data_IF_653947908551
#
_entry.id   IF_653947908551
#
_cell.length_a   1.000
_cell.length_b   1.000
_cell.length_c   1.000
_cell.angle_alpha   90.00
_cell.angle_beta   90.00
_cell.angle_gamma   90.00
#
_symmetry.space_group_name_H-M   'P 1'
#
loop_
_entity.id
_entity.type
_entity.pdbx_description
1 polymer ?
#
# COMPACT_ATOMS: atom_id res chain seq x y z
N UNK A 1 -20.89 -27.23 -6.50
CA UNK A 1 -19.99 -27.23 -7.31
C UNK A 1 -19.19 -25.44 -6.82
N UNK A 2 -18.34 -25.09 -7.06
CA UNK A 2 -17.44 -24.18 -5.97
C UNK A 2 -17.99 -22.83 -6.56
N UNK A 3 -18.77 -21.79 -6.05
CA UNK A 3 -18.67 -20.56 -6.09
C UNK A 3 -17.24 -19.34 -6.08
N UNK A 4 -16.57 -20.19 -7.43
CA UNK A 4 -15.45 -19.09 -7.33
C UNK A 4 -16.01 -17.51 -7.89
N UNK A 5 -15.50 -16.84 -6.88
CA UNK A 5 -15.95 -15.24 -6.66
C UNK A 5 -14.65 -14.81 -7.62
N UNK A 6 -14.51 -15.42 -9.07
CA UNK A 6 -13.40 -14.93 -9.69
C UNK A 6 -13.55 -13.17 -10.08
N UNK A 7 -12.89 -12.96 -8.56
CA UNK A 7 -12.30 -11.29 -8.92
C UNK A 7 -11.63 -11.20 -10.14
N UNK A 8 -11.96 -10.73 -11.27
CA UNK A 8 -11.49 -10.40 -12.07
C UNK A 8 -10.12 -9.39 -12.45
N UNK A 9 -9.34 -10.54 -12.13
CA UNK A 9 -8.02 -9.65 -12.52
C UNK A 9 -7.49 -8.23 -13.39
N UNK A 10 -7.67 -7.20 -13.25
CA UNK A 10 -7.43 -6.39 -14.13
C UNK A 10 -5.61 -5.74 -14.35
N UNK A 11 -5.07 -6.71 -15.13
CA UNK A 11 -3.77 -6.43 -16.10
C UNK A 11 -3.07 -5.44 -16.28
N UNK A 12 -4.47 -4.50 -16.82
CA UNK A 12 -4.07 -3.02 -18.03
C UNK A 12 -3.66 -2.10 -16.64
N UNK A 13 -3.82 -2.23 -15.55
CA UNK A 13 -3.76 -1.71 -14.38
C UNK A 13 -2.45 -1.08 -14.18
N UNK A 14 -1.31 -0.14 -14.35
CA UNK A 14 0.25 -0.34 -14.17
C UNK A 14 0.18 0.80 -12.86
N UNK A 15 -0.34 1.47 -12.98
CA UNK A 15 -0.42 2.80 -11.55
C UNK A 15 -1.71 2.65 -10.70
N UNK A 16 -1.98 2.65 -9.59
CA UNK A 16 -2.89 2.99 -8.46
C UNK A 16 -2.19 3.99 -7.65
N UNK A 17 -3.21 4.67 -7.38
CA UNK A 17 -3.52 5.94 -6.25
C UNK A 17 -4.65 5.55 -5.02
N UNK A 18 -4.34 4.98 -4.03
CA UNK A 18 -4.71 4.82 -3.00
C UNK A 18 -5.01 5.87 -1.56
N UNK A 19 -6.19 6.29 -1.83
CA UNK A 19 -6.66 7.73 -0.52
C UNK A 19 -7.14 6.66 0.97
N UNK A 20 -6.44 6.75 2.20
CA UNK A 20 -6.90 5.65 2.90
C UNK A 20 -6.97 6.25 4.35
N UNK A 21 -8.02 5.71 5.17
CA UNK A 21 -8.22 6.20 6.18
C UNK A 21 -7.34 5.31 6.96
N UNK A 22 -5.61 5.97 7.78
CA UNK A 22 -4.80 5.23 8.36
C UNK A 22 -3.73 4.36 7.64
N UNK A 23 -3.29 3.51 8.19
CA UNK A 23 -2.38 1.93 7.69
C UNK A 23 -3.08 0.85 7.56
N UNK A 24 -3.96 0.83 6.62
CA UNK A 24 -4.82 -0.36 6.35
C UNK A 24 -4.24 -1.17 5.45
N UNK A 25 -3.50 -2.24 5.85
CA UNK A 25 -2.66 -2.93 4.81
C UNK A 25 -3.59 -4.23 4.15
N UNK A 26 -4.12 -4.89 4.84
CA UNK A 26 -5.19 -5.70 4.22
C UNK A 26 -5.60 -5.42 3.22
N UNK A 27 -6.53 -3.81 3.52
CA UNK A 27 -7.87 -3.15 2.06
C UNK A 27 -6.45 -3.14 1.02
N UNK A 28 -5.10 -2.63 1.48
CA UNK A 28 -4.23 -2.54 0.14
C UNK A 28 -3.62 -3.73 -0.55
N UNK A 29 -3.65 -4.77 0.33
CA UNK A 29 -3.33 -6.07 -0.33
C UNK A 29 -4.44 -6.37 -1.04
N UNK A 30 -5.68 -6.33 -0.75
CA UNK A 30 -6.69 -6.89 -1.34
C UNK A 30 -6.43 -6.16 -2.74
N UNK A 31 -6.46 -4.89 -3.13
CA UNK A 31 -6.30 -3.82 -4.42
C UNK A 31 -5.01 -4.30 -5.08
N UNK A 32 -4.12 -4.69 -4.57
CA UNK A 32 -2.72 -5.41 -5.12
C UNK A 32 -2.92 -6.42 -5.96
N UNK A 33 -3.67 -7.40 -5.18
CA UNK A 33 -4.94 -8.62 -5.81
C UNK A 33 -5.17 -8.89 -7.00
N UNK A 34 -5.83 -7.40 -7.36
CA UNK A 34 -6.49 -7.41 -8.01
C UNK A 34 -5.83 -6.97 -9.68
N UNK A 35 -4.74 -6.57 -8.92
CA UNK A 35 -3.56 -5.37 -10.33
C UNK A 35 -2.44 -6.40 -10.19
N UNK A 36 -2.46 -7.49 -10.90
CA UNK A 36 -1.00 -8.42 -10.97
C UNK A 36 -0.01 -7.87 -11.81
N UNK A 37 0.17 -6.86 -12.68
CA UNK A 37 0.87 -5.57 -13.28
C UNK A 37 0.59 -4.44 -12.83
N UNK A 38 0.66 -4.07 -11.21
CA UNK A 38 0.89 -3.07 -10.95
C UNK A 38 2.59 -2.50 -10.95
N UNK A 39 2.61 -1.62 -11.18
CA UNK A 39 4.10 -1.23 -11.50
C UNK A 39 4.41 0.09 -10.48
N UNK A 40 3.43 0.85 -10.28
CA UNK A 40 3.37 2.15 -9.45
C UNK A 40 2.46 2.38 -8.17
N UNK A 41 2.92 2.24 -7.02
CA UNK A 41 1.64 2.54 -5.98
C UNK A 41 2.13 4.06 -5.44
N UNK A 42 1.05 4.42 -5.30
CA UNK A 42 1.02 5.77 -4.42
C UNK A 42 -0.56 5.45 -3.32
N UNK A 43 0.18 5.95 -2.05
CA UNK A 43 -0.54 5.75 -1.04
C UNK A 43 -0.95 7.01 -0.25
N UNK A 44 -1.90 7.81 -0.32
CA UNK A 44 -2.14 8.72 0.82
C UNK A 44 -2.73 8.35 1.91
N UNK A 45 -2.05 8.62 3.20
CA UNK A 45 -2.35 8.09 4.57
C UNK A 45 -2.71 9.47 5.22
N UNK A 46 -4.35 9.24 5.85
CA UNK A 46 -4.95 10.17 6.49
C UNK A 46 -4.58 10.18 8.08
N UNK A 47 -4.02 10.23 8.63
CA UNK A 47 -3.52 9.71 10.33
C UNK A 47 -4.25 10.27 11.35
N UNK A 48 -5.47 9.48 11.61
CA UNK A 48 -6.55 9.79 12.68
C UNK A 48 -5.60 9.08 13.49
N UNK A 49 -6.83 10.05 15.10
CA UNK A 49 -5.73 9.70 16.27
C UNK A 49 -5.48 8.48 17.03
N UNK A 50 -6.91 7.44 16.76
CA UNK A 50 -7.24 6.38 16.67
C UNK A 50 -7.07 5.04 16.04
N UNK A 51 -6.29 5.18 15.06
CA UNK A 51 -6.56 3.97 14.07
C UNK A 51 -5.24 2.93 15.38
N UNK A 52 -5.93 1.76 15.60
CA UNK A 52 -5.16 0.21 16.17
C UNK A 52 -5.51 -0.77 15.06
N UNK A 53 -4.74 -0.24 13.57
CA UNK A 53 -4.64 -1.45 12.63
C UNK A 53 -3.15 -1.98 12.96
N UNK A 54 -3.05 -3.25 13.30
CA UNK A 54 -2.28 -4.26 13.68
C UNK A 54 -2.61 -5.55 13.22
N UNK A 55 -2.68 -6.43 12.63
CA UNK A 55 -2.95 -7.65 12.76
C UNK A 55 -1.42 -8.13 12.25
N UNK A 56 -0.45 -9.21 12.89
CA UNK A 56 0.07 -9.79 12.20
C UNK A 56 -0.30 -10.74 11.06
N UNK A 57 0.43 -9.72 9.67
CA UNK A 57 -0.27 -11.33 8.54
C UNK A 57 0.30 -12.11 8.85
N UNK A 58 -0.53 -13.15 8.68
CA UNK A 58 0.26 -14.65 7.88
C UNK A 58 0.89 -14.50 6.66
N UNK A 59 1.64 -15.43 6.14
CA UNK A 59 2.69 -15.60 4.91
C UNK A 59 1.22 -15.53 3.48
N UNK A 60 0.95 -14.47 3.16
CA UNK A 60 0.06 -13.79 1.88
C UNK A 60 0.69 -15.25 1.08
N UNK A 61 -0.21 -15.50 0.27
CA UNK A 61 -0.35 -16.30 -0.83
C UNK A 61 0.30 -14.84 -1.79
N UNK A 62 1.43 -15.45 -2.84
CA UNK A 62 2.22 -14.66 -3.55
C UNK A 62 1.13 -13.71 -4.40
N UNK A 63 1.54 -12.37 -3.81
CA UNK A 63 0.62 -11.49 -4.93
C UNK A 63 2.01 -10.95 -5.74
N UNK A 64 1.49 -11.37 -7.40
CA UNK A 64 1.82 -11.28 -8.58
C UNK A 64 2.66 -9.76 -8.34
N UNK A 65 1.92 -9.02 -8.35
CA UNK A 65 2.64 -7.26 -8.87
C UNK A 65 4.13 -7.17 -7.63
N UNK A 66 3.78 -7.78 -6.61
CA UNK A 66 4.79 -7.32 -5.40
C UNK A 66 5.84 -8.46 -6.31
N UNK A 67 5.87 -9.86 -6.60
CA UNK A 67 6.58 -10.23 -6.78
C UNK A 67 7.81 -9.91 -8.24
N UNK A 68 6.99 -9.30 -8.93
CA UNK A 68 7.43 -9.73 -10.65
C UNK A 68 6.91 -8.01 -11.16
N UNK A 69 6.08 -7.06 -10.89
CA UNK A 69 5.98 -5.60 -11.28
C UNK A 69 5.83 -4.27 -10.53
N UNK A 70 6.23 -4.64 -9.27
CA UNK A 70 6.00 -3.33 -8.38
C UNK A 70 7.13 -2.75 -8.47
N UNK A 71 8.16 -1.80 -8.84
CA UNK A 71 8.90 -1.11 -9.05
C UNK A 71 9.42 0.53 -8.11
N UNK A 72 7.78 0.74 -7.57
CA UNK A 72 7.84 2.05 -7.38
C UNK A 72 7.05 2.17 -6.69
N UNK A 73 7.15 2.76 -4.86
CA UNK A 73 5.86 3.00 -3.43
C UNK A 73 6.06 4.46 -3.18
N UNK A 74 4.98 4.97 -3.63
CA UNK A 74 5.07 6.44 -2.95
C UNK A 74 3.92 6.15 -2.07
N UNK A 75 4.54 6.72 -0.51
CA UNK A 75 4.22 7.16 0.80
C UNK A 75 3.80 8.24 1.00
N UNK A 76 2.34 8.94 1.09
CA UNK A 76 2.19 10.05 1.13
C UNK A 76 1.64 10.85 2.75
N UNK A 77 1.67 11.83 3.73
CA UNK A 77 1.33 12.12 4.56
C UNK A 77 2.41 11.03 5.82
N UNK A 78 3.52 10.42 5.44
CA UNK A 78 3.95 9.36 6.23
C UNK A 78 4.74 9.94 7.66
N UNK A 79 4.10 10.04 8.95
CA UNK A 79 4.23 10.50 9.84
C UNK A 79 5.76 9.67 10.53
N UNK A 80 6.25 8.19 10.20
CA UNK A 80 6.94 7.61 10.70
C UNK A 80 6.86 7.35 12.64
N UNK A 81 5.70 7.79 12.82
CA UNK A 81 5.96 7.99 14.38
C UNK A 81 4.83 6.74 15.08
N UNK A 82 3.92 6.38 14.68
CA UNK A 82 3.31 5.44 14.73
C UNK A 82 3.44 3.67 14.30
N UNK A 83 3.84 2.59 15.24
CA UNK A 83 4.50 1.57 14.82
C UNK A 83 4.03 0.86 13.94
N UNK A 84 2.27 1.18 13.82
CA UNK A 84 1.67 0.88 12.18
C UNK A 84 1.98 1.18 11.17
N UNK A 85 2.56 2.43 11.10
CA UNK A 85 2.97 3.43 10.36
C UNK A 85 4.18 2.44 9.54
N UNK A 86 5.09 2.29 10.48
CA UNK A 86 6.13 2.12 10.34
C UNK A 86 6.29 0.06 9.53
N UNK A 87 5.50 0.05 9.96
CA UNK A 87 5.21 -1.84 9.81
C UNK A 87 4.65 -1.79 8.61
N UNK A 88 3.64 -0.64 8.02
CA UNK A 88 3.45 -0.56 6.70
C UNK A 88 3.95 -0.26 5.72
N UNK A 89 4.92 0.82 6.19
CA UNK A 89 6.06 0.82 4.58
C UNK A 89 7.38 -0.49 4.68
N UNK A 90 7.73 -0.94 5.85
CA UNK A 90 8.42 -2.03 6.31
C UNK A 90 7.68 -3.19 4.55
N UNK A 91 6.41 -3.47 5.33
CA UNK A 91 5.80 -4.42 4.21
C UNK A 91 6.25 -4.93 3.18
N UNK A 92 6.83 -3.01 2.19
CA UNK A 92 6.68 -3.10 0.80
C UNK A 92 7.75 -3.24 0.75
N UNK A 93 9.43 -2.88 1.40
CA UNK A 93 10.32 -3.50 1.60
C UNK A 93 10.79 -4.83 1.50
N UNK A 94 10.34 -5.34 2.32
CA UNK A 94 10.28 -7.03 2.87
C UNK A 94 9.64 -7.67 1.82
N UNK A 95 8.56 -7.58 0.73
CA UNK A 95 7.76 -8.35 -0.11
C UNK A 95 8.12 -7.50 -1.77
N UNK A 96 8.07 -6.54 -2.18
CA UNK A 96 8.34 -6.54 -3.15
C UNK A 96 9.63 -6.28 -3.34
N UNK A 97 9.71 -7.41 -4.20
CA UNK A 97 11.00 -8.17 -4.97
C UNK A 97 11.69 -7.35 -5.99
N UNK A 98 11.06 -6.85 -7.14
CA UNK A 98 11.24 -5.81 -8.15
C UNK A 98 11.22 -4.41 -7.17
N UNK A 99 10.98 -4.03 -6.16
CA UNK A 99 11.29 -2.49 -5.91
C UNK A 99 12.54 -1.65 -6.13
N UNK A 100 12.90 -0.67 -6.77
CA UNK A 100 13.56 0.38 -7.62
C UNK A 100 13.68 1.18 -6.46
N UNK A 101 12.18 1.52 -6.35
CA UNK A 101 12.28 3.11 -5.66
C UNK A 101 11.24 3.60 -4.32
N UNK A 102 11.17 3.66 -3.18
CA UNK A 102 10.11 3.99 -2.16
C UNK A 102 10.53 5.14 -1.54
N UNK A 103 9.34 6.01 -2.31
CA UNK A 103 9.50 7.38 -2.13
C UNK A 103 8.49 8.00 -0.33
N UNK A 104 8.99 8.74 0.63
CA UNK A 104 8.70 8.88 1.73
C UNK A 104 8.57 10.26 2.11
N UNK A 105 7.05 10.68 1.55
CA UNK A 105 6.77 12.18 1.50
C UNK A 105 6.04 12.15 2.81
N UNK A 106 6.97 12.95 3.61
CA UNK A 106 6.34 13.61 4.85
C UNK A 106 5.65 14.53 5.54
N UNK A 107 4.19 14.84 5.86
CA UNK A 107 3.55 15.96 6.17
C UNK A 107 5.00 17.12 7.02
N UNK A 108 5.37 17.68 6.00
CA UNK A 108 5.36 19.35 7.10
C UNK A 108 4.77 19.84 7.75
N UNK A 109 5.03 20.26 9.15
CA UNK A 109 4.21 21.16 9.58
C UNK A 109 4.70 22.49 9.43
N UNK A 110 4.06 22.92 8.11
CA UNK A 110 3.92 24.04 7.42
C UNK A 110 2.58 24.73 7.16
N UNK A 111 2.07 25.86 8.22
CA UNK A 111 0.85 26.02 7.81
C UNK A 111 0.38 26.00 6.36
N UNK A 112 -0.35 25.01 5.82
CA UNK A 112 -1.08 25.20 4.50
C UNK A 112 -2.47 26.45 4.57
N UNK A 113 -2.37 27.63 4.50
CA UNK A 113 -2.82 28.49 4.15
C UNK A 113 -3.00 27.97 2.50
N UNK A 114 -3.38 27.37 1.98
CA UNK A 114 -4.19 27.53 0.38
C UNK A 114 -3.51 26.44 -0.64
N UNK A 115 -4.03 25.68 -1.27
CA UNK A 115 -4.79 26.43 -2.02
C UNK A 115 -6.06 25.64 -2.86
#
# INVERSE_FOLDING_TARGET
MVAVSLITKMHTVKILLLDTIGPNLDSVVNFLKCFPCLEKLYVILHLEKDINNVREHDPLDPIECLELNLKKVVLKNYDGIKRAIINFAKFFILNAKVLEEMEIGVLGHGNDKRM
#
